data_IF_143975508302
#
_entry.id   IF_143975508302
#
_cell.length_a   1.000
_cell.length_b   1.000
_cell.length_c   1.000
_cell.angle_alpha   90.00
_cell.angle_beta   90.00
_cell.angle_gamma   90.00
#
_symmetry.space_group_name_H-M   'P 1'
#
loop_
_entity.id
_entity.type
_entity.pdbx_description
1 polymer ?
#
# COMPACT_ATOMS: atom_id res chain seq x y z
N UNK A 1 7.23 2.71 7.95
CA UNK A 1 8.25 3.44 8.46
C UNK A 1 9.39 2.69 7.89
N UNK A 2 10.24 3.44 7.57
CA UNK A 2 11.90 3.11 6.87
C UNK A 2 13.08 4.10 7.10
N UNK A 3 14.63 3.51 6.74
CA UNK A 3 14.96 4.70 6.68
C UNK A 3 15.77 4.64 5.44
N UNK A 4 16.05 5.88 4.86
CA UNK A 4 16.71 6.18 3.54
C UNK A 4 17.58 7.89 3.43
N UNK A 5 18.64 7.26 3.04
CA UNK A 5 19.52 8.59 3.09
C UNK A 5 19.81 9.43 4.37
N UNK A 6 19.41 8.88 5.55
CA UNK A 6 20.51 9.04 6.53
C UNK A 6 19.56 9.70 7.52
N UNK A 7 17.71 9.62 6.99
CA UNK A 7 16.82 9.93 8.12
C UNK A 7 15.71 8.97 7.86
N UNK A 8 14.70 8.92 8.64
CA UNK A 8 13.19 8.33 8.63
C UNK A 8 12.11 8.58 7.99
N UNK A 9 11.59 7.67 7.29
CA UNK A 9 10.31 7.84 6.74
C UNK A 9 9.21 7.41 7.29
N UNK A 10 7.80 8.30 6.90
CA UNK A 10 6.95 6.98 7.15
C UNK A 10 5.51 7.73 5.98
N UNK A 11 5.14 6.87 5.58
CA UNK A 11 3.84 7.04 4.94
C UNK A 11 2.63 6.35 5.55
N UNK A 12 1.12 7.41 5.25
CA UNK A 12 0.11 7.53 5.98
C UNK A 12 -0.90 7.31 5.10
N UNK A 13 -1.68 6.42 5.26
CA UNK A 13 -2.79 6.59 4.43
C UNK A 13 -3.93 7.78 5.28
N UNK A 14 -4.77 8.73 3.43
CA UNK A 14 -5.14 9.86 4.02
C UNK A 14 -6.38 9.89 3.21
N UNK A 15 -7.58 10.39 3.67
CA UNK A 15 -8.76 11.67 2.99
C UNK A 15 -8.75 12.42 3.24
N UNK A 16 -8.75 12.79 2.09
CA UNK A 16 -9.33 14.56 1.97
C UNK A 16 -10.82 15.11 2.37
N UNK A 17 -11.24 16.30 2.87
CA UNK A 17 -12.68 16.94 3.36
C UNK A 17 -13.72 16.66 1.60
N UNK A 18 -12.72 16.54 0.67
CA UNK A 18 -13.51 16.40 -0.53
C UNK A 18 -13.25 15.04 -1.07
N UNK A 19 -13.33 13.87 0.05
CA UNK A 19 -13.40 12.75 -0.78
C UNK A 19 -12.12 12.27 -1.50
N UNK A 20 -11.13 12.59 -1.25
CA UNK A 20 -9.76 12.02 -2.36
C UNK A 20 -9.04 11.54 -1.95
N UNK A 21 -8.45 10.36 -1.74
CA UNK A 21 -7.59 9.31 -1.36
C UNK A 21 -6.13 9.93 -1.94
N UNK A 22 -5.33 10.09 -0.53
CA UNK A 22 -3.87 10.04 -1.05
C UNK A 22 -2.67 9.72 0.43
N UNK A 23 -1.94 10.12 0.27
CA UNK A 23 -0.19 8.96 0.90
C UNK A 23 0.76 10.43 1.43
N UNK A 24 0.08 11.02 2.74
CA UNK A 24 1.08 11.83 3.35
C UNK A 24 2.39 11.37 3.57
N UNK A 25 3.58 11.87 3.63
CA UNK A 25 5.01 11.71 3.43
C UNK A 25 5.29 12.67 4.52
N UNK A 26 6.16 11.57 6.11
CA UNK A 26 6.85 12.07 7.07
C UNK A 26 8.11 12.08 6.91
N UNK A 27 9.01 12.97 7.49
CA UNK A 27 10.19 12.76 7.82
C UNK A 27 10.64 12.86 9.12
N UNK A 28 11.59 11.99 9.68
CA UNK A 28 12.11 12.47 11.14
C UNK A 28 13.47 12.18 10.92
N UNK A 29 14.28 12.70 12.19
CA UNK A 29 15.66 12.67 12.05
C UNK A 29 15.70 11.57 14.05
N UNK A 30 14.90 11.71 14.60
CA UNK A 30 14.81 11.38 15.96
C UNK A 30 13.59 9.55 15.87
N UNK A 31 13.01 9.57 15.15
CA UNK A 31 11.46 8.75 14.98
C UNK A 31 10.32 9.03 15.85
N UNK A 32 10.62 10.77 16.80
CA UNK A 32 9.86 10.58 17.69
C UNK A 32 9.26 12.03 17.13
N UNK A 33 10.34 13.22 16.17
CA UNK A 33 9.42 14.21 15.75
C UNK A 33 8.92 13.80 14.41
N UNK A 34 8.22 14.47 13.85
CA UNK A 34 7.75 14.04 12.40
C UNK A 34 7.38 15.51 11.89
N UNK A 35 8.06 15.47 10.50
CA UNK A 35 7.80 16.34 10.01
C UNK A 35 6.92 16.53 8.35
N UNK A 36 5.53 16.44 8.31
CA UNK A 36 5.37 16.22 6.60
C UNK A 36 5.93 17.07 5.68
N UNK A 37 6.37 16.35 4.64
CA UNK A 37 7.52 17.05 3.35
C UNK A 37 6.81 16.76 2.22
N UNK A 38 5.44 15.90 1.66
CA UNK A 38 5.06 15.55 0.92
C UNK A 38 3.62 14.96 0.73
N UNK A 39 3.26 15.06 -0.16
CA UNK A 39 1.52 14.07 -0.29
C UNK A 39 2.01 13.88 -1.89
N UNK A 40 1.31 12.28 -2.01
CA UNK A 40 1.33 11.50 -3.11
C UNK A 40 0.15 10.81 -3.34
N UNK A 41 -0.57 11.54 -4.14
CA UNK A 41 -1.70 11.56 -4.86
C UNK A 41 -1.80 11.90 -6.06
N UNK A 42 -2.78 11.51 -7.41
CA UNK A 42 -2.83 11.40 -8.42
C UNK A 42 -3.59 12.74 -9.44
N UNK A 43 -3.57 13.15 -10.19
CA UNK A 43 -4.06 14.63 -10.55
C UNK A 43 -5.92 14.59 -10.27
N UNK A 44 -6.25 13.21 -10.56
CA UNK A 44 -7.95 12.92 -10.46
C UNK A 44 -8.01 12.27 -9.49
N UNK A 45 -9.38 12.33 -8.88
CA UNK A 45 -9.88 11.98 -7.69
C UNK A 45 -9.46 10.07 -8.12
N UNK A 46 -8.82 9.19 -7.48
CA UNK A 46 -8.81 7.79 -7.40
C UNK A 46 -9.29 7.27 -5.99
N UNK A 47 -10.57 7.24 -5.90
CA UNK A 47 -10.74 6.49 -4.40
C UNK A 47 -10.98 7.60 -3.39
N UNK A 48 -11.51 7.22 -2.11
CA UNK A 48 -11.79 8.03 -1.56
C UNK A 48 -11.06 8.08 -0.29
N UNK A 49 -10.15 6.80 -0.26
CA UNK A 49 -9.09 6.63 0.75
C UNK A 49 -7.99 5.56 0.17
N UNK A 50 -6.89 6.13 0.27
CA UNK A 50 -5.97 5.11 0.20
C UNK A 50 -5.39 4.22 1.20
N UNK A 51 -5.64 3.06 2.22
CA UNK A 51 -5.27 2.53 2.95
C UNK A 51 -3.50 1.68 2.94
N UNK A 52 -3.49 1.96 4.06
CA UNK A 52 -2.27 0.57 4.23
C UNK A 52 -0.87 1.07 3.05
N UNK A 53 -0.64 2.07 2.93
CA UNK A 53 0.28 2.21 2.43
C UNK A 53 1.30 1.95 2.37
N UNK A 54 2.74 1.21 1.56
CA UNK A 54 3.79 1.06 1.58
C UNK A 54 4.35 1.45 0.15
N UNK A 55 5.93 2.32 0.84
CA UNK A 55 6.34 2.56 -0.16
C UNK A 55 7.90 1.90 -0.33
N UNK A 56 8.11 1.47 -0.81
CA UNK A 56 9.78 0.85 -1.27
C UNK A 56 10.05 0.91 -2.66
N UNK A 57 11.74 1.12 -2.67
CA UNK A 57 12.55 0.76 -3.95
C UNK A 57 12.71 -0.93 -4.54
N UNK A 58 12.52 -1.27 -5.62
CA UNK A 58 12.76 -2.56 -6.35
C UNK A 58 13.53 -2.06 -7.54
N UNK A 59 14.69 -2.95 -7.83
CA UNK A 59 15.48 -2.78 -9.02
C UNK A 59 15.51 -1.65 -9.58
N UNK A 60 15.75 -0.57 -8.73
CA UNK A 60 15.91 0.98 -8.71
C UNK A 60 14.94 1.90 -9.18
N UNK A 61 13.66 1.50 -8.93
CA UNK A 61 12.13 2.24 -9.28
C UNK A 61 11.31 2.28 -7.66
N UNK A 62 11.07 3.02 -7.98
CA UNK A 62 10.31 3.35 -6.43
C UNK A 62 8.64 3.07 -6.74
N UNK A 63 8.26 2.08 -5.95
CA UNK A 63 6.78 1.92 -6.03
C UNK A 63 5.83 1.77 -4.60
N UNK A 64 4.69 2.45 -4.76
CA UNK A 64 3.79 2.79 -3.87
C UNK A 64 2.75 1.76 -4.55
N UNK A 65 2.50 1.13 -2.64
CA UNK A 65 1.15 0.21 -3.03
C UNK A 65 0.27 0.42 -1.93
N UNK A 66 -1.19 0.58 -2.14
CA UNK A 66 -2.22 0.81 -1.55
C UNK A 66 -3.49 0.25 -1.65
N UNK A 67 -4.20 0.34 -0.83
CA UNK A 67 -5.51 -0.40 -1.01
C UNK A 67 -6.43 0.70 -0.61
N UNK A 68 -6.72 1.36 -2.15
CA UNK A 68 -7.68 2.21 -2.44
C UNK A 68 -8.82 1.62 -2.17
N UNK A 69 -10.37 2.51 -1.28
CA UNK A 69 -11.10 2.71 -1.22
C UNK A 69 -12.10 3.64 -2.12
N UNK A 70 -13.46 2.66 -2.86
CA UNK A 70 -14.02 3.49 -3.75
C UNK A 70 -13.97 3.94 -4.96
N UNK A 71 -12.92 2.75 -5.31
CA UNK A 71 -12.28 2.76 -7.06
C UNK A 71 -13.27 1.08 -7.51
N UNK A 72 -13.40 1.02 -9.13
CA UNK A 72 -13.77 -0.46 -9.75
C UNK A 72 -12.82 -1.05 -9.53
N UNK A 73 -12.70 -2.26 -8.89
CA UNK A 73 -11.93 -3.62 -8.47
C UNK A 73 -12.82 -4.78 -8.76
N UNK A 74 -11.75 -6.06 -8.74
CA UNK A 74 -12.29 -7.17 -9.32
C UNK A 74 -13.45 -7.76 -7.41
N UNK A 75 -13.12 -7.13 -6.89
CA UNK A 75 -13.26 -7.77 -5.60
C UNK A 75 -14.41 -6.07 -4.58
N UNK A 76 -14.64 -6.54 -3.35
CA UNK A 76 -15.33 -5.06 -2.65
C UNK A 76 -14.33 -3.87 -2.42
N UNK A 77 -13.03 -4.21 -2.31
CA UNK A 77 -11.95 -3.80 -2.33
C UNK A 77 -10.75 -4.47 -2.77
N UNK A 78 -9.75 -3.49 -3.48
CA UNK A 78 -9.01 -4.15 -4.33
C UNK A 78 -7.32 -3.54 -3.77
N UNK A 79 -6.34 -4.14 -3.81
CA UNK A 79 -4.93 -2.95 -4.13
C UNK A 79 -4.13 -3.06 -4.90
N UNK A 80 -3.49 -2.47 -5.07
CA UNK A 80 -2.53 -2.20 -6.19
C UNK A 80 -1.02 -1.17 -5.86
N UNK A 81 -0.45 -1.00 -7.04
CA UNK A 81 0.69 -0.15 -7.22
C UNK A 81 0.50 0.60 -8.00
N UNK A 82 1.50 2.20 -7.72
CA UNK A 82 1.91 2.69 -8.64
C UNK A 82 3.09 3.00 -8.76
N UNK A 83 3.63 3.52 -9.72
CA UNK A 83 5.35 3.51 -9.97
C UNK A 83 5.61 4.88 -9.72
N UNK A 84 6.45 5.25 -8.65
CA UNK A 84 6.64 6.90 -9.08
C UNK A 84 7.92 7.37 -9.69
N UNK A 85 7.54 7.96 -10.61
CA UNK A 85 8.17 8.79 -11.40
C UNK A 85 8.85 10.20 -10.62
N UNK A 86 10.17 10.72 -10.31
CA UNK A 86 10.85 11.74 -10.13
C UNK A 86 10.81 11.36 -8.43
N UNK A 87 11.29 12.69 -7.79
CA UNK A 87 11.48 12.23 -6.00
C UNK A 87 10.46 12.57 -5.00
N UNK A 88 9.83 11.25 -4.92
CA UNK A 88 8.89 11.05 -3.36
C UNK A 88 8.91 11.97 -2.31
N UNK A 89 9.82 12.25 -1.94
CA UNK A 89 9.88 13.46 -1.17
C UNK A 89 10.03 14.92 -0.99
N UNK A 90 9.82 15.11 -2.57
CA UNK A 90 9.22 16.34 -3.30
C UNK A 90 8.74 16.29 -4.68
N UNK A 91 8.96 16.80 -5.80
CA UNK A 91 8.32 16.45 -6.99
C UNK A 91 8.19 15.39 -7.65
N UNK A 92 6.96 15.06 -7.55
CA UNK A 92 6.85 13.59 -8.26
C UNK A 92 5.28 12.99 -8.99
N UNK A 93 5.18 12.14 -10.07
CA UNK A 93 4.06 11.60 -10.36
C UNK A 93 3.80 10.06 -10.19
N UNK A 94 2.72 9.79 -9.75
CA UNK A 94 2.41 8.77 -9.90
C UNK A 94 2.01 8.36 -11.52
N UNK A 95 1.88 7.38 -11.90
CA UNK A 95 1.83 6.76 -13.00
C UNK A 95 0.65 6.13 -12.85
N UNK A 96 0.10 5.19 -13.76
CA UNK A 96 -1.53 4.60 -13.93
C UNK A 96 -1.20 3.26 -13.04
N UNK A 97 -2.61 3.43 -12.47
CA UNK A 97 -2.73 2.29 -11.06
C UNK A 97 -2.67 0.44 -11.63
N UNK A 98 -1.86 0.07 -10.80
CA UNK A 98 -2.11 -1.64 -11.42
C UNK A 98 -2.63 -2.59 -10.30
N UNK A 99 -3.93 -2.84 -10.43
CA UNK A 99 -4.36 -3.62 -9.60
C UNK A 99 -3.42 -5.00 -9.34
N UNK A 100 -3.07 -5.22 -7.99
CA UNK A 100 -2.22 -6.79 -7.44
C UNK A 100 -3.90 -7.56 -6.90
N UNK A 101 -2.94 -9.07 -7.35
CA UNK A 101 -3.81 -10.19 -7.80
C UNK A 101 -4.84 -10.51 -8.12
N UNK A 102 -5.35 -11.25 -8.80
CA UNK A 102 -6.06 -12.01 -9.39
C UNK A 102 -7.57 -13.03 -8.64
N UNK A 103 -6.35 -13.29 -7.30
CA UNK A 103 -7.58 -13.89 -6.42
C UNK A 103 -8.49 -12.90 -5.65
N UNK A 104 -9.46 -14.08 -5.34
CA UNK A 104 -10.37 -13.99 -3.61
C UNK A 104 -9.60 -12.97 -2.84
N UNK A 105 -9.88 -12.53 -2.15
CA UNK A 105 -9.68 -12.06 -0.73
C UNK A 105 -7.84 -11.27 0.00
N UNK A 106 -7.30 -10.21 -1.13
CA UNK A 106 -6.03 -9.88 -1.06
C UNK A 106 -6.89 -8.69 -0.77
N UNK A 107 -5.84 -7.87 0.32
CA UNK A 107 -6.32 -6.72 0.58
C UNK A 107 -4.91 -6.55 1.60
N UNK A 108 -4.73 -5.13 1.90
CA UNK A 108 -3.64 -4.83 2.86
C UNK A 108 -2.66 -4.98 2.88
N UNK A 109 -1.93 -5.28 1.82
CA UNK A 109 -0.55 -5.79 1.78
C UNK A 109 0.24 -5.57 1.97
N UNK A 110 1.52 -5.72 2.87
CA UNK A 110 2.31 -5.11 3.53
C UNK A 110 4.24 -5.83 3.02
N UNK A 111 5.00 -4.76 2.97
CA UNK A 111 6.42 -5.52 2.84
C UNK A 111 7.89 -5.54 3.44
N UNK A 112 8.84 -6.24 2.90
CA UNK A 112 9.55 -6.13 3.88
C UNK A 112 10.80 -6.88 2.51
N UNK A 113 12.25 -5.73 3.40
CA UNK A 113 13.05 -6.16 2.57
C UNK A 113 14.03 -7.79 3.53
N UNK A 114 14.35 -8.86 2.61
CA UNK A 114 14.97 -9.78 3.81
C UNK A 114 16.71 -9.25 3.86
N UNK A 115 17.48 -10.32 4.54
CA UNK A 115 18.76 -10.58 4.88
C UNK A 115 19.45 -11.17 3.17
N UNK A 116 18.67 -11.28 2.71
CA UNK A 116 19.07 -11.71 1.02
C UNK A 116 18.80 -10.40 0.34
N UNK A 117 18.51 -9.01 0.69
CA UNK A 117 17.97 -7.93 0.21
C UNK A 117 16.63 -8.24 -0.98
N UNK A 118 15.67 -9.47 -0.98
CA UNK A 118 14.74 -9.70 -1.37
C UNK A 118 13.65 -8.62 -0.43
N UNK A 119 12.52 -8.37 -1.58
CA UNK A 119 11.56 -7.65 -1.29
C UNK A 119 10.27 -8.54 -0.96
N UNK A 120 10.30 -8.84 0.15
CA UNK A 120 8.98 -10.15 0.42
C UNK A 120 7.60 -9.24 1.09
N UNK A 121 6.39 -9.67 0.57
CA UNK A 121 5.22 -9.02 0.30
C UNK A 121 4.55 -10.06 0.68
N UNK A 122 3.43 -9.94 2.08
CA UNK A 122 2.52 -10.57 2.60
C UNK A 122 1.02 -9.91 2.54
N UNK A 123 -0.29 -10.62 2.19
CA UNK A 123 -1.40 -9.48 2.22
C UNK A 123 -2.21 -10.38 3.28
N UNK A 124 -3.26 -9.43 3.53
CA UNK A 124 -4.58 -9.81 4.49
C UNK A 124 -5.66 -11.21 3.53
N UNK A 125 -5.50 -12.26 3.58
CA UNK A 125 -6.86 -13.03 2.75
C UNK A 125 -7.92 -12.58 3.51
N UNK A 126 -8.70 -12.01 4.08
CA UNK A 126 -9.81 -10.96 3.88
C UNK A 126 -10.32 -9.90 3.06
N UNK A 127 -11.65 -9.52 3.44
CA UNK A 127 -12.37 -8.33 2.66
C UNK A 127 -13.19 -7.30 3.73
N UNK A 128 -12.62 -6.27 4.04
CA UNK A 128 -13.29 -5.44 5.10
C UNK A 128 -14.96 -5.24 4.87
N UNK A 129 -16.01 -5.02 5.40
CA UNK A 129 -17.21 -5.13 4.79
C UNK A 129 -17.85 -5.87 3.51
N UNK A 130 -17.31 -7.27 3.30
CA UNK A 130 -17.97 -7.84 2.81
C UNK A 130 -19.18 -8.19 3.39
N UNK A 131 -20.22 -8.51 2.56
CA UNK A 131 -21.30 -8.76 2.82
C UNK A 131 -21.86 -10.38 3.30
N UNK A 132 -20.70 -11.55 2.92
CA UNK A 132 -20.35 -12.68 2.73
C UNK A 132 -19.56 -13.22 3.52
N UNK A 133 -19.71 -14.45 3.98
CA UNK A 133 -18.51 -14.99 4.47
C UNK A 133 -17.94 -16.03 3.68
N UNK A 134 -17.06 -15.81 3.29
CA UNK A 134 -15.96 -16.69 2.55
C UNK A 134 -14.95 -17.66 2.89
N UNK A 135 -14.82 -17.75 4.67
CA UNK A 135 -13.97 -18.47 5.09
C UNK A 135 -14.45 -19.89 5.76
N UNK A 136 -13.95 -21.10 5.45
CA UNK A 136 -14.68 -22.25 5.26
C UNK A 136 -14.61 -22.88 6.71
N UNK A 137 -13.58 -21.85 7.79
CA UNK A 137 -12.97 -21.94 8.87
C UNK A 137 -13.75 -21.58 10.06
N UNK A 138 -14.99 -20.67 9.87
CA UNK A 138 -15.98 -20.09 10.31
C UNK A 138 -16.67 -21.18 11.06
N UNK A 139 -16.71 -22.10 10.69
CA UNK A 139 -17.79 -23.05 11.72
C UNK A 139 -16.26 -23.62 12.51
N UNK A 140 -15.12 -23.56 12.55
CA UNK A 140 -14.05 -24.09 13.56
C UNK A 140 -13.67 -23.12 14.71
N UNK A 141 -14.57 -21.57 14.62
CA UNK A 141 -14.71 -20.69 15.45
C UNK A 141 -12.97 -19.83 14.97
N UNK A 142 -12.96 -19.92 13.96
CA UNK A 142 -11.65 -19.20 13.28
C UNK A 142 -12.27 -18.48 11.48
N UNK A 143 -11.87 -17.50 11.43
CA UNK A 143 -11.57 -16.73 10.20
C UNK A 143 -10.52 -15.63 9.49
N UNK A 144 -9.99 -15.61 8.44
CA UNK A 144 -8.83 -15.25 7.68
C UNK A 144 -7.81 -15.86 7.99
N UNK A 145 -6.71 -15.17 6.87
CA UNK A 145 -5.33 -16.14 7.64
C UNK A 145 -4.35 -14.82 6.39
N UNK A 146 -3.20 -14.84 6.59
CA UNK A 146 -2.26 -14.24 5.83
C UNK A 146 -1.82 -14.87 4.76
N UNK A 147 -1.56 -14.25 3.53
CA UNK A 147 -0.79 -14.84 2.04
C UNK A 147 0.55 -15.69 2.88
N UNK A 148 0.47 -16.73 2.21
CA UNK A 148 2.20 -16.99 2.30
C UNK A 148 2.85 -16.14 1.38
N UNK A 149 4.14 -15.70 2.26
CA UNK A 149 5.52 -14.86 1.75
C UNK A 149 5.58 -14.81 0.52
N UNK A 150 5.71 -13.65 -0.64
CA UNK A 150 5.84 -13.69 -1.69
C UNK A 150 6.90 -12.71 -2.37
N UNK A 151 8.06 -13.04 -2.78
CA UNK A 151 9.34 -12.40 -3.54
C UNK A 151 8.22 -11.60 -4.33
N UNK A 152 8.37 -10.31 -4.41
CA UNK A 152 8.63 -9.58 -5.72
C UNK A 152 9.64 -8.88 -6.82
N UNK A 153 9.67 -9.27 -7.99
CA UNK A 153 10.37 -8.81 -8.96
C UNK A 153 9.76 -8.12 -10.00
N UNK A 154 10.82 -7.47 -10.71
CA UNK A 154 10.28 -6.61 -11.65
C UNK A 154 10.34 -8.17 -13.16
N UNK A 155 8.55 -7.60 -13.65
CA UNK A 155 8.46 -8.30 -14.52
C UNK A 155 9.06 -7.70 -16.07
#
# INVERSE_FOLDING_TARGET
MFAFAGRYYMVLGARTVEDKGEVLVLESTDKLHWAHINTLTTPETFGYMWECPDLFRLDGQWYLVVSPQGIPCRNVYGCGYFAVQGDWRGECTLDRFHEMDAGFDYYAPQSFADGAGRRIQMGWMGMPDADYVNSPTVAHGWQHCMTVPRVLAKG
#
